data_IF_090095928537
#
_entry.id   IF_090095928537
#
_cell.length_a   1.000
_cell.length_b   1.000
_cell.length_c   1.000
_cell.angle_alpha   90.00
_cell.angle_beta   90.00
_cell.angle_gamma   90.00
#
_symmetry.space_group_name_H-M   'P 1'
#
loop_
_entity.id
_entity.type
_entity.pdbx_description
1 polymer ?
#
# COMPACT_ATOMS: atom_id res chain seq x y z
N UNK A 1 6.24 14.78 16.48
CA UNK A 1 5.48 15.50 15.25
C UNK A 1 3.98 16.35 15.55
N UNK A 2 4.27 17.18 15.13
CA UNK A 2 2.95 18.25 14.89
C UNK A 2 1.80 17.77 14.40
N UNK A 3 0.60 17.39 15.81
CA UNK A 3 -0.87 17.56 15.48
C UNK A 3 -1.75 18.32 14.60
N UNK A 4 -0.88 19.78 14.22
CA UNK A 4 -1.69 20.22 13.35
C UNK A 4 -1.61 19.63 11.97
N UNK A 5 -0.70 19.47 11.87
CA UNK A 5 -0.10 18.91 10.44
C UNK A 5 -0.82 17.54 9.95
N UNK A 6 -1.33 16.61 11.60
CA UNK A 6 -1.74 15.60 10.71
C UNK A 6 -2.98 15.56 10.74
N UNK A 7 -3.63 16.13 11.71
CA UNK A 7 -5.10 16.62 11.25
C UNK A 7 -5.27 17.25 10.07
N UNK A 8 -4.78 17.84 9.10
CA UNK A 8 -4.57 18.65 8.05
C UNK A 8 -4.16 17.11 7.02
N UNK A 9 -3.20 16.58 7.29
CA UNK A 9 -3.24 15.19 6.40
C UNK A 9 -3.91 13.93 5.93
N UNK A 10 -4.85 14.16 7.13
CA UNK A 10 -6.40 13.52 7.50
C UNK A 10 -7.75 13.90 6.46
N UNK A 11 -7.65 15.26 6.91
CA UNK A 11 -8.63 16.14 6.07
C UNK A 11 -9.06 16.07 4.92
N UNK A 12 -7.29 16.35 4.01
CA UNK A 12 -6.66 16.29 2.82
C UNK A 12 -6.75 14.67 2.20
N UNK A 13 -6.66 13.80 2.89
CA UNK A 13 -7.26 12.28 2.11
C UNK A 13 -8.95 12.21 2.34
N UNK A 14 -9.29 13.01 3.25
CA UNK A 14 -10.55 12.71 3.64
C UNK A 14 -11.48 12.93 1.72
N UNK A 15 -10.87 14.54 1.53
CA UNK A 15 -11.30 14.98 0.13
C UNK A 15 -10.12 14.82 -1.21
N UNK A 16 -9.91 13.57 -0.75
CA UNK A 16 -8.80 12.77 -2.09
C UNK A 16 -7.79 13.66 -2.71
N UNK A 17 -7.40 14.76 -1.94
CA UNK A 17 -6.11 16.08 -2.40
C UNK A 17 -5.04 15.02 -1.59
N UNK A 18 -4.48 14.18 -2.48
CA UNK A 18 -3.55 12.77 -2.29
C UNK A 18 -2.51 13.60 -3.02
N UNK A 19 -2.14 14.77 -4.30
CA UNK A 19 -0.82 15.99 -4.80
C UNK A 19 -0.90 16.34 -3.45
N UNK A 20 -1.66 17.23 -3.06
CA UNK A 20 -1.32 18.38 -1.81
C UNK A 20 -1.00 17.67 -0.81
N UNK A 21 -1.16 16.22 -0.05
CA UNK A 21 -0.54 15.49 0.94
C UNK A 21 1.18 15.04 0.57
N UNK A 22 1.07 15.17 -0.82
CA UNK A 22 2.70 14.49 -1.39
C UNK A 22 3.19 15.64 -0.86
N UNK A 23 3.04 17.01 -1.75
CA UNK A 23 3.76 18.66 -1.53
C UNK A 23 4.04 18.82 -0.37
N UNK A 24 3.06 18.32 0.48
CA UNK A 24 3.09 18.94 2.06
C UNK A 24 4.04 18.53 2.94
N UNK A 25 3.93 16.71 2.83
CA UNK A 25 5.45 16.11 3.50
C UNK A 25 6.80 16.20 2.78
N UNK A 26 6.72 16.17 1.34
CA UNK A 26 7.86 16.60 0.57
C UNK A 26 8.36 17.97 1.30
N UNK A 27 7.82 19.33 2.02
CA UNK A 27 8.58 19.91 1.99
C UNK A 27 8.58 19.89 3.97
N UNK A 28 8.72 18.78 4.25
CA UNK A 28 10.01 18.23 5.60
C UNK A 28 11.07 17.74 4.87
N UNK A 29 11.87 18.31 5.12
CA UNK A 29 13.31 17.76 5.06
C UNK A 29 13.57 15.80 5.16
N UNK A 30 14.14 15.24 4.50
CA UNK A 30 13.77 13.80 4.71
C UNK A 30 14.31 13.40 6.17
N UNK A 31 15.21 13.41 6.55
CA UNK A 31 15.63 13.21 7.88
C UNK A 31 14.85 13.30 8.93
N UNK A 32 14.03 14.48 8.59
CA UNK A 32 13.10 14.30 9.43
C UNK A 32 11.47 13.96 9.59
N UNK A 33 11.39 13.21 8.52
CA UNK A 33 10.49 12.60 8.41
C UNK A 33 10.22 10.98 8.77
N UNK A 34 9.14 11.20 9.85
CA UNK A 34 9.24 10.25 10.86
C UNK A 34 8.82 8.64 10.46
N UNK A 35 8.63 7.66 10.41
CA UNK A 35 7.77 6.54 10.27
C UNK A 35 6.32 6.96 9.88
N UNK A 36 5.87 8.11 10.76
CA UNK A 36 4.10 8.08 10.26
C UNK A 36 4.50 8.89 9.07
N UNK A 37 5.15 10.13 9.01
CA UNK A 37 4.91 11.20 7.88
C UNK A 37 5.39 10.10 6.60
N UNK A 38 6.67 9.10 6.55
CA UNK A 38 6.78 8.01 5.27
C UNK A 38 5.43 7.40 5.22
N UNK A 39 5.13 6.81 6.06
CA UNK A 39 3.85 5.50 5.95
C UNK A 39 2.65 6.58 5.48
N UNK A 40 2.21 7.99 5.81
CA UNK A 40 1.48 8.92 5.01
C UNK A 40 2.09 9.53 3.26
N UNK A 41 3.14 9.16 2.96
CA UNK A 41 3.37 9.47 2.17
C UNK A 41 3.47 8.67 1.08
N UNK A 42 3.50 7.24 1.42
CA UNK A 42 3.11 6.26 0.58
C UNK A 42 1.81 5.93 0.64
N UNK A 43 1.10 6.00 1.73
CA UNK A 43 -0.43 5.88 1.22
C UNK A 43 -0.83 7.28 -0.06
N UNK A 44 -0.18 8.39 0.23
CA UNK A 44 -0.70 9.36 -1.08
C UNK A 44 -0.32 8.90 -2.20
N UNK A 45 1.07 8.72 -2.14
CA UNK A 45 1.54 8.17 -3.24
C UNK A 45 0.68 6.69 -4.10
N UNK A 46 0.17 5.78 -3.41
CA UNK A 46 -0.50 4.58 -3.87
C UNK A 46 -1.75 5.10 -3.99
N UNK A 47 -2.57 6.42 -3.62
CA UNK A 47 -3.69 6.93 -3.75
C UNK A 47 -3.68 8.11 -5.10
N UNK A 48 -2.59 8.72 -5.51
CA UNK A 48 -2.26 9.04 -6.73
C UNK A 48 -1.73 8.67 -8.10
N UNK A 49 -1.70 6.93 -7.70
CA UNK A 49 -1.42 6.11 -8.92
C UNK A 49 -3.29 5.41 -9.48
N UNK A 50 -3.10 6.29 -10.73
CA UNK A 50 -4.49 6.23 -11.62
C UNK A 50 -4.01 4.86 -12.82
N UNK A 51 -4.88 4.09 -12.50
CA UNK A 51 -4.57 2.88 -13.48
C UNK A 51 -5.31 2.95 -15.25
N UNK A 52 -5.50 4.10 -15.23
CA UNK A 52 -5.88 4.27 -16.57
C UNK A 52 -4.62 5.05 -17.77
N UNK A 53 -3.81 6.09 -16.99
CA UNK A 53 -2.40 7.03 -17.48
C UNK A 53 -1.22 6.33 -17.05
N UNK A 54 -1.27 5.01 -16.85
CA UNK A 54 -0.06 4.13 -17.02
C UNK A 54 1.37 4.69 -15.90
N UNK A 55 0.60 5.89 -14.66
CA UNK A 55 1.17 6.04 -13.61
C UNK A 55 1.93 4.77 -12.38
N UNK A 56 2.41 4.21 -13.03
CA UNK A 56 3.38 2.80 -12.47
C UNK A 56 4.46 3.50 -11.44
N UNK A 57 4.93 4.77 -11.72
CA UNK A 57 5.98 5.59 -10.85
C UNK A 57 5.68 5.92 -9.44
N UNK A 58 4.47 6.58 -9.07
CA UNK A 58 3.42 6.61 -7.69
C UNK A 58 3.92 5.53 -7.06
N UNK A 59 3.18 4.35 -7.77
CA UNK A 59 2.90 2.96 -7.26
C UNK A 59 4.88 2.80 -6.61
N UNK A 60 5.91 2.59 -7.67
CA UNK A 60 6.65 2.44 -7.31
C UNK A 60 8.03 3.19 -6.09
N UNK A 61 7.50 4.59 -6.03
CA UNK A 61 7.71 5.74 -4.94
C UNK A 61 7.17 5.17 -3.69
N UNK A 62 6.20 4.61 -3.48
CA UNK A 62 5.40 3.93 -2.58
C UNK A 62 6.26 2.49 -1.57
N UNK A 63 6.59 1.60 -2.93
CA UNK A 63 7.12 0.79 -3.03
C UNK A 63 7.95 1.13 -2.44
N UNK A 64 9.08 1.46 -2.95
CA UNK A 64 10.24 2.29 -2.35
C UNK A 64 10.45 2.85 -0.83
N UNK A 65 9.37 3.57 -0.99
CA UNK A 65 9.34 4.70 0.68
C UNK A 65 8.97 3.59 1.04
N UNK A 66 7.90 2.41 1.29
CA UNK A 66 7.47 1.16 2.54
C UNK A 66 8.66 0.72 2.74
N UNK A 67 9.70 0.13 1.93
CA UNK A 67 10.75 -0.73 2.04
C UNK A 67 11.77 0.02 2.99
N UNK A 68 12.06 1.35 2.47
CA UNK A 68 13.05 2.06 3.57
C UNK A 68 12.47 2.04 5.03
N UNK A 69 11.06 2.45 5.36
CA UNK A 69 10.71 2.03 6.67
C UNK A 69 10.52 0.50 7.32
N UNK A 70 10.56 -0.44 6.20
CA UNK A 70 9.88 -1.99 6.32
C UNK A 70 10.08 -2.59 8.03
N UNK A 71 11.31 -2.20 8.50
CA UNK A 71 11.80 -2.77 9.68
C UNK A 71 10.88 -1.96 10.98
N UNK A 72 10.12 -0.74 10.95
CA UNK A 72 9.84 0.07 12.04
C UNK A 72 8.00 -0.75 11.55
N UNK A 73 7.95 -0.70 10.35
CA UNK A 73 6.20 -1.65 10.14
C UNK A 73 5.96 -3.02 9.95
N UNK A 74 7.17 -3.77 10.98
CA UNK A 74 6.85 -5.12 10.80
C UNK A 74 5.75 -5.73 11.51
N UNK A 75 5.14 -4.84 12.62
CA UNK A 75 3.78 -5.38 13.46
C UNK A 75 3.12 -4.40 13.21
N UNK A 76 3.12 -3.35 12.28
CA UNK A 76 1.79 -2.47 11.61
C UNK A 76 1.09 -3.17 10.21
N UNK A 77 -0.43 -3.76 10.59
CA UNK A 77 -0.97 -3.96 9.25
C UNK A 77 -1.74 -3.25 8.36
N UNK A 78 -0.89 -1.41 8.68
CA UNK A 78 -1.47 -0.81 7.27
C UNK A 78 -0.22 -0.91 6.24
N UNK A 79 1.09 -1.18 6.90
CA UNK A 79 2.29 -0.77 6.12
C UNK A 79 2.43 -2.32 5.20
N UNK A 80 1.88 -3.46 5.65
CA UNK A 80 1.45 -4.30 4.70
C UNK A 80 0.67 -4.17 4.06
N UNK A 81 -0.54 -3.67 4.19
CA UNK A 81 -1.69 -3.26 3.57
C UNK A 81 -1.35 -2.58 2.16
N UNK A 82 -0.44 -1.48 2.68
CA UNK A 82 -0.11 -0.56 1.35
C UNK A 82 0.82 -0.86 0.49
N UNK A 83 1.82 -1.80 0.92
CA UNK A 83 2.63 -1.87 0.29
C UNK A 83 2.25 -3.32 -0.57
N UNK A 84 1.47 -4.40 -0.20
CA UNK A 84 0.54 -5.37 -0.92
C UNK A 84 -0.03 -4.60 -1.93
N UNK A 85 -0.85 -3.59 -1.78
CA UNK A 85 -1.74 -2.51 -2.62
C UNK A 85 -0.80 -2.05 -3.69
N UNK A 86 0.39 -1.31 -3.42
CA UNK A 86 1.52 -0.73 -4.06
C UNK A 86 2.14 -2.05 -5.34
N UNK A 87 2.28 -3.13 -4.76
CA UNK A 87 3.00 -4.54 -5.60
C UNK A 87 1.55 -4.87 -6.87
N UNK A 88 -0.09 -4.44 -6.42
CA UNK A 88 -1.10 -5.70 -6.92
C UNK A 88 -1.13 -4.73 -8.04
N UNK A 89 -0.70 -3.10 -7.57
CA UNK A 89 -1.17 -2.19 -8.84
C UNK A 89 -0.08 -2.13 -9.97
N UNK A 90 0.94 -2.90 -9.64
CA UNK A 90 1.93 -2.52 -10.67
C UNK A 90 2.24 -4.26 -11.05
N UNK A 91 0.96 -5.40 -11.18
CA UNK A 91 1.14 -6.61 -11.04
C UNK A 91 1.87 -7.69 -10.47
N UNK A 92 3.13 -7.54 -9.42
CA UNK A 92 3.90 -8.00 -8.73
C UNK A 92 2.99 -8.99 -8.18
N UNK A 93 1.62 -9.73 -8.22
CA UNK A 93 0.64 -11.15 -7.77
C UNK A 93 1.54 -11.26 -6.37
N UNK A 94 2.97 -11.82 -6.75
CA UNK A 94 3.18 -13.08 -5.37
C UNK A 94 3.28 -12.15 -3.86
N UNK A 95 4.30 -10.79 -4.14
CA UNK A 95 4.61 -10.14 -3.47
C UNK A 95 3.63 -9.48 -2.69
N UNK A 96 2.42 -8.90 -3.26
CA UNK A 96 1.10 -8.84 -3.46
C UNK A 96 0.52 -9.56 -2.07
N UNK A 97 0.28 -10.92 -2.48
CA UNK A 97 -0.13 -12.01 -1.87
C UNK A 97 0.05 -12.21 -0.91
N UNK A 98 1.66 -11.98 -0.47
CA UNK A 98 2.71 -12.21 0.50
C UNK A 98 2.50 -11.11 1.62
N UNK A 99 2.07 -9.71 1.12
CA UNK A 99 1.83 -9.04 2.29
C UNK A 99 0.41 -8.56 2.74
N UNK A 100 -0.91 -9.23 2.04
CA UNK A 100 -1.67 -8.79 2.57
C UNK A 100 -2.23 -10.24 2.95
N UNK A 101 -1.41 -11.17 2.94
CA UNK A 101 -1.91 -12.26 3.52
C UNK A 101 -1.40 -12.11 5.17
N UNK A 102 -0.03 -11.21 5.43
CA UNK A 102 0.39 -10.84 6.57
C UNK A 102 -0.30 -9.70 7.24
N UNK A 103 -0.71 -8.60 6.50
CA UNK A 103 -1.32 -8.06 6.77
C UNK A 103 -2.87 -8.28 7.81
N UNK A 104 -3.72 -9.66 6.72
CA UNK A 104 -4.46 -10.61 7.39
C UNK A 104 -4.34 -11.13 9.10
N UNK A 105 -3.00 -11.48 8.54
CA UNK A 105 -2.35 -12.19 9.92
C UNK A 105 -2.85 -11.20 11.40
N UNK A 106 -1.69 -9.78 11.07
CA UNK A 106 -1.67 -8.68 12.02
C UNK A 106 -3.18 -8.30 12.61
N UNK A 107 -4.26 -7.69 11.88
CA UNK A 107 -5.61 -7.29 11.80
C UNK A 107 -6.36 -8.31 12.62
N UNK A 108 -5.96 -9.64 12.91
CA UNK A 108 -6.88 -10.84 13.85
C UNK A 108 -6.90 -10.43 15.02
N UNK A 109 -5.85 -9.70 15.84
CA UNK A 109 -5.29 -9.63 17.25
C UNK A 109 -6.02 -8.43 17.37
N UNK A 110 -6.70 -7.28 16.56
CA UNK A 110 -6.94 -6.33 16.66
C UNK A 110 -8.51 -5.56 17.20
N UNK A 111 -9.12 -5.04 18.20
CA UNK A 111 -10.59 -4.62 18.38
C UNK A 111 -11.25 -3.73 16.92
N UNK A 112 -10.76 -3.17 16.33
CA UNK A 112 -11.09 -2.51 15.11
C UNK A 112 -10.26 -2.84 13.98
N UNK A 113 -11.11 -2.96 13.16
CA UNK A 113 -10.69 -3.31 11.58
C UNK A 113 -10.93 -2.90 10.59
N UNK A 114 -10.33 -2.33 10.06
CA UNK A 114 -10.35 -1.67 8.95
C UNK A 114 -9.49 -2.09 8.20
N UNK A 115 -10.16 -1.91 6.77
CA UNK A 115 -9.43 -2.50 5.52
C UNK A 115 -9.64 -4.25 5.63
N UNK A 116 -9.95 -4.91 6.23
CA UNK A 116 -10.10 -6.50 6.69
C UNK A 116 -10.85 -7.09 5.64
N UNK A 117 -11.88 -6.60 5.17
CA UNK A 117 -12.51 -7.26 4.09
C UNK A 117 -12.38 -6.99 2.31
N UNK A 118 -11.83 -5.82 2.53
CA UNK A 118 -10.92 -5.23 0.96
C UNK A 118 -9.91 -6.19 1.08
N UNK A 119 -8.37 -6.61 2.07
CA UNK A 119 -7.86 -7.64 1.93
C UNK A 119 -7.90 -8.92 1.62
N UNK A 120 -9.26 -9.20 2.36
CA UNK A 120 -9.69 -10.83 1.85
C UNK A 120 -9.79 -10.93 0.62
N UNK A 121 -10.28 -9.72 -0.45
CA UNK A 121 -11.21 -9.88 -1.37
C UNK A 121 -9.97 -9.69 -2.60
N UNK A 122 -8.81 -8.99 -2.14
CA UNK A 122 -7.59 -8.81 -3.00
C UNK A 122 -6.89 -9.99 -2.35
N UNK A 123 -6.67 -11.08 -1.28
CA UNK A 123 -6.01 -12.53 -1.07
C UNK A 123 -6.82 -13.29 -2.36
N UNK A 124 -8.39 -12.99 -2.10
CA UNK A 124 -8.91 -14.74 -3.09
C UNK A 124 -9.09 -13.91 -4.73
N UNK A 125 -9.07 -12.75 -5.29
CA UNK A 125 -8.65 -12.44 -6.26
C UNK A 125 -7.34 -12.67 -6.84
N UNK A 126 -6.27 -12.23 -5.83
CA UNK A 126 -4.67 -13.02 -6.06
C UNK A 126 -4.48 -14.43 -6.66
N UNK A 127 -4.90 -14.84 -5.28
CA UNK A 127 -5.33 -16.41 -5.79
C UNK A 127 -5.77 -17.10 -6.75
N UNK A 128 -6.89 -16.63 -7.51
CA UNK A 128 -7.56 -16.76 -8.37
C UNK A 128 -7.44 -16.53 -9.68
N UNK A 129 -6.65 -15.41 -9.99
CA UNK A 129 -5.58 -15.14 -11.01
C UNK A 129 -4.36 -16.05 -11.20
N UNK A 130 -3.82 -16.57 -10.26
CA UNK A 130 -2.53 -17.00 -10.28
C UNK A 130 -2.59 -18.76 -10.73
N UNK A 131 -4.16 -19.17 -9.87
CA UNK A 131 -4.47 -20.21 -10.14
C UNK A 131 -4.52 -20.01 -11.60
N UNK A 132 -5.38 -19.56 -12.78
CA UNK A 132 -5.79 -19.34 -13.80
C UNK A 132 -4.44 -19.08 -14.86
N UNK A 133 -3.64 -18.51 -14.12
CA UNK A 133 -2.56 -18.32 -14.77
C UNK A 133 -1.44 -19.27 -15.01
N UNK A 134 -1.13 -20.70 -14.24
CA UNK A 134 -0.49 -21.45 -13.80
C UNK A 134 -1.31 -22.69 -15.12
N UNK A 135 -3.07 -22.91 -15.26
CA UNK A 135 -3.09 -23.63 -15.83
C UNK A 135 -3.16 -23.46 -17.34
N UNK A 136 -3.21 -22.01 -17.94
CA UNK A 136 -2.81 -21.34 -19.46
C UNK A 136 -1.55 -21.83 -19.50
N UNK A 137 -0.34 -21.99 -18.86
CA UNK A 137 0.86 -22.29 -18.68
C UNK A 137 0.95 -23.89 -19.07
N UNK A 138 0.37 -24.57 -18.37
CA UNK A 138 0.50 -26.24 -18.44
C UNK A 138 -0.61 -26.76 -20.00
N UNK A 139 -1.49 -25.78 -20.27
CA UNK A 139 -1.95 -26.16 -21.11
C UNK A 139 -1.41 -25.95 -22.77
N UNK A 140 -0.84 -24.59 -22.58
CA UNK A 140 0.16 -24.34 -23.76
C UNK A 140 1.68 -25.34 -23.82
N UNK A 141 2.18 -26.00 -22.85
CA UNK A 141 3.10 -27.02 -22.83
C UNK A 141 2.64 -28.48 -23.12
N UNK A 142 1.76 -28.85 -23.12
CA UNK A 142 1.27 -30.54 -23.73
C UNK A 142 1.04 -29.85 -25.53
#
# INVERSE_FOLDING_TARGET
MDKNLINKLEYLHENNQFEEIIQLILEVPEEKRDYKLKSQLARAYNNCGVFITGKSEEFIKAIELLLSIKKDGKDDYLWYYRIGFAYWSININDKALESFKKANKLIKDKKEKEHIDEIKEFIKQIEHEIKISKLIVMENCN
#
